data_IF_300485432163
#
_entry.id   IF_300485432163
#
_cell.length_a   1.000
_cell.length_b   1.000
_cell.length_c   1.000
_cell.angle_alpha   90.00
_cell.angle_beta   90.00
_cell.angle_gamma   90.00
#
_symmetry.space_group_name_H-M   'P 1'
#
loop_
_entity.id
_entity.type
_entity.pdbx_description
1 polymer ?
#
# COMPACT_ATOMS: atom_id res chain seq x y z
N UNK A 1 -12.97 -4.76 -12.39
CA UNK A 1 -11.94 -4.50 -11.49
C UNK A 1 -11.29 -3.44 -11.69
N UNK A 2 -10.07 -3.87 -12.69
CA UNK A 2 -9.33 -2.95 -12.83
C UNK A 2 -10.02 -1.52 -13.50
N UNK A 3 -10.48 -1.81 -14.78
CA UNK A 3 -11.82 -1.04 -15.72
C UNK A 3 -12.41 -0.14 -14.31
N UNK A 4 -12.93 -0.77 -13.33
CA UNK A 4 -13.81 0.43 -12.34
C UNK A 4 -13.01 1.01 -11.61
N UNK A 5 -11.97 0.07 -10.95
CA UNK A 5 -11.01 0.99 -9.98
C UNK A 5 -10.50 2.60 -11.52
N UNK A 6 -10.29 2.35 -12.36
CA UNK A 6 -9.60 3.80 -12.79
C UNK A 6 -10.89 4.44 -13.04
N UNK A 7 -12.21 4.28 -13.40
CA UNK A 7 -13.32 5.07 -13.63
C UNK A 7 -13.31 5.72 -12.19
N UNK A 8 -13.54 5.20 -11.28
CA UNK A 8 -13.27 5.58 -10.09
C UNK A 8 -12.43 6.70 -9.52
N UNK A 9 -11.24 6.71 -10.17
CA UNK A 9 -10.31 7.58 -9.99
C UNK A 9 -10.05 8.66 -11.17
N UNK A 10 -11.03 8.62 -11.55
CA UNK A 10 -10.88 9.28 -13.52
C UNK A 10 -10.66 10.71 -12.93
N UNK A 11 -11.25 11.29 -12.15
CA UNK A 11 -11.87 12.87 -11.54
C UNK A 11 -10.91 13.51 -10.41
N UNK A 12 -9.84 12.19 -10.04
CA UNK A 12 -8.85 12.60 -9.12
C UNK A 12 -7.77 14.06 -9.69
N UNK A 13 -8.03 14.94 -8.31
CA UNK A 13 -7.54 15.91 -8.76
C UNK A 13 -6.51 16.18 -7.00
N UNK A 14 -5.45 16.70 -6.80
CA UNK A 14 -4.83 17.11 -5.86
C UNK A 14 -5.29 17.92 -5.05
N UNK A 15 -6.27 18.43 -5.17
CA UNK A 15 -7.48 19.52 -4.02
C UNK A 15 -8.53 18.25 -3.84
N UNK A 16 -9.31 17.45 -4.27
CA UNK A 16 -10.13 16.47 -4.00
C UNK A 16 -9.59 15.04 -2.72
N UNK A 17 -10.70 15.42 -1.99
CA UNK A 17 -10.90 14.40 -1.03
C UNK A 17 -10.07 13.37 -1.22
N UNK A 18 -8.67 12.49 -0.59
CA UNK A 18 -8.41 11.43 -0.14
C UNK A 18 -9.24 10.27 0.08
N UNK A 19 -10.41 10.48 1.12
CA UNK A 19 -11.10 9.78 1.47
C UNK A 19 -11.81 8.52 0.51
N UNK A 20 -12.59 9.68 -0.22
CA UNK A 20 -13.34 9.15 -2.08
C UNK A 20 -12.44 8.11 -2.42
N UNK A 21 -11.48 8.64 -2.80
CA UNK A 21 -10.05 7.50 -3.75
C UNK A 21 -9.87 6.35 -2.50
N UNK A 22 -9.39 6.28 -1.46
CA UNK A 22 -8.98 5.31 -0.85
C UNK A 22 -10.08 3.97 -0.88
N UNK A 23 -11.34 4.61 -0.87
CA UNK A 23 -12.64 3.30 -1.45
C UNK A 23 -12.39 2.83 -2.20
N UNK A 24 -12.25 3.38 -3.59
CA UNK A 24 -11.17 2.33 -4.59
C UNK A 24 -10.45 1.74 -4.86
N UNK A 25 -9.50 2.13 -4.33
CA UNK A 25 -8.26 1.47 -4.01
C UNK A 25 -8.67 -0.25 -2.98
N UNK A 26 -9.42 0.27 -1.97
CA UNK A 26 -9.87 -1.27 -1.16
C UNK A 26 -11.00 -1.84 -1.72
N UNK A 27 -11.73 -1.04 -2.84
CA UNK A 27 -12.40 -1.79 -3.99
C UNK A 27 -11.91 -3.13 -4.77
N UNK A 28 -10.33 -2.56 -5.16
CA UNK A 28 -9.55 -3.13 -6.12
C UNK A 28 -8.85 -4.25 -5.81
N UNK A 29 -8.39 -3.77 -3.91
CA UNK A 29 -7.52 -5.03 -3.64
C UNK A 29 -8.16 -5.93 -3.40
N UNK A 30 -9.89 -5.82 -2.73
CA UNK A 30 -10.86 -6.99 -2.32
C UNK A 30 -11.29 -7.65 -3.34
N UNK A 31 -11.27 -7.06 -4.75
CA UNK A 31 -11.87 -8.19 -5.68
C UNK A 31 -10.45 -8.49 -6.08
N UNK A 32 -9.35 -8.20 -6.16
CA UNK A 32 -8.08 -8.99 -6.60
C UNK A 32 -7.98 -10.41 -5.77
N UNK A 33 -8.12 -9.74 -4.40
CA UNK A 33 -8.06 -11.19 -3.36
C UNK A 33 -9.00 -12.64 -3.88
N UNK A 34 -10.32 -11.73 -4.22
CA UNK A 34 -11.53 -13.02 -4.56
C UNK A 34 -10.78 -13.53 -5.84
N UNK A 35 -10.43 -12.64 -7.25
CA UNK A 35 -9.74 -13.18 -8.16
C UNK A 35 -8.63 -14.23 -8.32
N UNK A 36 -7.46 -14.29 -7.35
CA UNK A 36 -7.31 -14.99 -6.86
C UNK A 36 -6.90 -16.39 -6.22
N UNK A 37 -8.43 -16.26 -5.30
CA UNK A 37 -8.82 -17.65 -4.93
C UNK A 37 -8.20 -17.90 -4.02
N UNK A 38 -7.55 -16.80 -3.06
CA UNK A 38 -6.14 -17.16 -2.16
C UNK A 38 -6.86 -16.81 -0.82
N UNK A 39 -6.22 -17.06 0.43
CA UNK A 39 -6.53 -17.04 1.93
C UNK A 39 -5.98 -15.64 1.96
N UNK A 40 -5.82 -14.51 1.17
CA UNK A 40 -5.92 -13.50 1.54
C UNK A 40 -6.61 -12.58 2.73
N UNK A 41 -6.26 -11.96 3.74
CA UNK A 41 -6.66 -10.77 3.92
C UNK A 41 -6.53 -9.75 3.81
N UNK A 42 -7.10 -8.64 3.94
CA UNK A 42 -6.80 -7.28 3.71
C UNK A 42 -7.62 -6.42 5.23
N UNK A 43 -6.90 -5.59 5.52
CA UNK A 43 -7.23 -5.01 6.68
C UNK A 43 -7.08 -3.43 6.67
N UNK A 44 -7.84 -2.91 6.41
CA UNK A 44 -8.08 -1.18 6.43
C UNK A 44 -7.88 -0.84 7.48
N UNK A 45 -6.97 0.21 7.95
CA UNK A 45 -6.71 0.94 8.89
C UNK A 45 -6.38 0.25 10.17
N UNK A 46 -5.70 -0.93 10.05
CA UNK A 46 -5.32 -1.87 10.88
C UNK A 46 -5.09 -1.54 12.47
N UNK A 47 -5.42 -1.78 13.49
CA UNK A 47 -4.93 -1.61 14.92
C UNK A 47 -3.63 -1.12 14.72
N UNK A 48 -2.95 0.15 15.81
CA UNK A 48 -1.82 0.87 15.85
C UNK A 48 -0.74 0.13 16.91
N UNK A 49 0.29 -0.54 16.26
CA UNK A 49 1.13 -1.15 17.42
C UNK A 49 2.25 -0.15 17.53
N UNK A 50 2.80 1.00 16.62
CA UNK A 50 4.20 1.80 17.22
C UNK A 50 3.81 3.19 16.53
N UNK A 51 2.76 3.37 17.13
CA UNK A 51 2.40 5.10 16.85
C UNK A 51 1.67 5.35 15.41
N UNK A 52 2.20 4.56 14.29
CA UNK A 52 1.37 5.46 13.19
C UNK A 52 0.66 3.60 12.78
N UNK A 53 -0.46 3.82 11.43
CA UNK A 53 -1.33 2.59 11.35
C UNK A 53 -1.19 2.92 9.56
N UNK A 54 -0.99 1.65 8.95
CA UNK A 54 -0.95 2.09 7.69
C UNK A 54 -2.43 1.63 6.87
N UNK A 55 -2.81 2.34 5.86
CA UNK A 55 -3.54 2.44 5.35
C UNK A 55 -4.40 1.08 4.99
N UNK A 56 -3.32 -0.37 4.44
CA UNK A 56 -3.81 -1.48 4.58
C UNK A 56 -2.63 -2.26 5.05
N UNK A 57 -3.14 -3.49 5.73
CA UNK A 57 -2.37 -4.75 6.00
C UNK A 57 -2.71 -5.42 5.32
N UNK A 58 -1.64 -6.32 4.42
CA UNK A 58 -1.66 -7.68 3.86
C UNK A 58 -1.28 -9.09 4.69
N UNK A 59 -2.30 -9.80 5.07
CA UNK A 59 -1.46 -11.57 5.51
C UNK A 59 -2.18 -12.02 4.30
N UNK A 60 -1.51 -13.25 4.24
CA UNK A 60 -1.53 -14.58 3.64
C UNK A 60 -1.47 -15.86 4.74
N UNK A 61 -2.48 -16.58 5.28
CA UNK A 61 -2.07 -17.54 5.50
C UNK A 61 -2.27 -17.33 7.05
N UNK A 62 -3.26 -16.09 7.84
CA UNK A 62 -2.30 -15.56 8.62
C UNK A 62 -1.08 -14.85 9.60
N UNK A 63 -0.18 -15.02 8.25
CA UNK A 63 0.89 -14.20 7.97
C UNK A 63 0.84 -12.84 7.66
N UNK A 64 1.14 -11.48 8.25
CA UNK A 64 1.60 -10.47 7.70
C UNK A 64 2.24 -10.71 6.44
N UNK A 65 1.96 -10.57 5.47
CA UNK A 65 2.66 -9.92 4.19
C UNK A 65 3.85 -9.16 3.84
N UNK A 66 2.77 -7.93 4.28
CA UNK A 66 3.17 -6.57 3.67
C UNK A 66 2.07 -5.36 3.79
N UNK A 67 2.34 -4.00 3.66
CA UNK A 67 1.41 -2.90 3.94
C UNK A 67 1.12 -2.15 2.57
N UNK A 68 0.43 -1.39 2.67
CA UNK A 68 0.03 -0.55 1.55
C UNK A 68 -0.26 0.94 2.15
N UNK A 69 0.18 1.78 1.88
CA UNK A 69 0.29 3.61 2.58
C UNK A 69 0.07 4.36 1.58
N UNK A 70 -1.15 4.86 1.18
CA UNK A 70 -1.59 5.89 0.35
C UNK A 70 -1.43 7.41 0.63
N UNK A 71 -1.08 7.63 -0.37
CA UNK A 71 -0.68 9.29 -0.21
C UNK A 71 -1.40 9.99 -1.35
N UNK A 72 -1.46 11.25 -1.11
CA UNK A 72 -2.17 12.22 -2.15
C UNK A 72 -1.77 12.22 -3.50
N UNK A 73 -2.88 12.39 -4.56
CA UNK A 73 -2.27 12.34 -5.95
C UNK A 73 -0.93 13.07 -6.66
N UNK A 74 -0.04 13.06 -6.99
CA UNK A 74 1.15 13.66 -7.43
C UNK A 74 2.10 13.48 -6.25
N UNK A 75 2.13 13.30 -5.06
CA UNK A 75 3.15 12.89 -3.88
C UNK A 75 4.18 11.97 -4.64
N UNK A 76 5.35 13.03 -4.42
CA UNK A 76 6.54 12.16 -4.78
C UNK A 76 7.38 11.12 -4.03
N UNK A 77 6.53 9.63 -4.43
CA UNK A 77 6.81 8.69 -3.46
C UNK A 77 8.26 8.09 -2.98
N UNK A 78 8.92 8.66 -4.12
CA UNK A 78 10.42 8.23 -3.91
C UNK A 78 11.05 9.24 -2.89
N UNK A 79 10.89 10.56 -2.05
CA UNK A 79 10.98 11.43 -1.21
C UNK A 79 10.32 10.48 0.05
N UNK A 80 9.66 9.70 0.08
CA UNK A 80 8.82 9.60 0.89
C UNK A 80 9.14 8.01 1.49
N UNK A 81 10.53 7.29 0.79
CA UNK A 81 10.36 5.71 0.88
C UNK A 81 12.12 6.24 1.88
N UNK A 82 12.23 7.58 2.90
CA UNK A 82 13.58 7.35 3.57
C UNK A 82 12.24 8.15 4.81
N UNK A 83 11.36 8.31 4.93
CA UNK A 83 10.47 8.98 5.93
C UNK A 83 10.23 8.01 7.36
N UNK A 84 10.35 8.49 8.65
CA UNK A 84 10.29 8.10 9.77
C UNK A 84 9.02 7.00 9.63
N UNK A 85 7.88 7.55 8.76
CA UNK A 85 6.67 6.98 8.87
C UNK A 85 6.95 5.68 8.28
N UNK A 86 7.80 5.57 7.06
CA UNK A 86 8.19 4.62 6.30
C UNK A 86 8.91 3.48 6.66
N UNK A 87 9.92 4.37 7.48
CA UNK A 87 10.97 2.90 7.93
C UNK A 87 10.86 2.51 9.01
N UNK A 88 9.69 3.01 9.87
CA UNK A 88 8.71 2.45 11.00
C UNK A 88 7.80 1.18 10.40
N UNK A 89 7.19 1.13 9.18
CA UNK A 89 6.73 0.47 8.85
C UNK A 89 7.60 -0.84 8.41
N UNK A 90 8.40 -0.75 7.73
CA UNK A 90 9.71 -1.42 7.32
C UNK A 90 10.26 -1.88 8.49
N UNK A 91 10.33 -1.73 9.67
CA UNK A 91 11.37 -2.36 11.01
C UNK A 91 10.16 -3.43 11.50
N UNK A 92 8.61 -3.21 11.13
CA UNK A 92 7.82 -4.10 11.03
C UNK A 92 7.63 -5.39 9.91
N UNK A 93 7.95 -4.99 8.65
CA UNK A 93 7.46 -5.89 8.27
C UNK A 93 8.17 -5.25 6.78
N UNK A 94 8.87 -6.13 5.80
CA UNK A 94 10.13 -5.60 5.24
C UNK A 94 9.76 -5.33 3.64
N UNK A 95 8.19 -5.77 3.28
CA UNK A 95 7.08 -5.64 2.44
C UNK A 95 6.31 -4.08 2.90
N UNK A 96 6.85 -3.01 1.48
CA UNK A 96 5.56 -2.04 1.52
C UNK A 96 5.57 -1.60 0.36
N UNK A 97 4.30 -1.45 -0.12
CA UNK A 97 3.77 -0.43 -1.40
C UNK A 97 3.32 0.55 -1.12
N UNK A 98 3.98 1.97 -1.34
CA UNK A 98 3.92 3.31 -1.73
C UNK A 98 2.53 3.61 -3.07
N UNK A 99 1.96 3.79 -2.95
CA UNK A 99 0.85 4.74 -3.75
C UNK A 99 0.33 6.16 -3.45
N UNK A 100 -0.18 6.60 -4.77
CA UNK A 100 -1.02 7.88 -4.95
C UNK A 100 -1.95 7.95 -5.83
N UNK A 101 -2.51 6.65 -5.82
CA UNK A 101 -3.30 5.97 -6.55
C UNK A 101 -2.90 5.84 -8.50
N UNK A 102 -2.17 6.61 -9.09
CA UNK A 102 -1.70 6.80 -10.28
C UNK A 102 -0.50 5.40 -10.30
N UNK A 103 0.06 6.31 -9.29
CA UNK A 103 1.50 5.62 -9.30
C UNK A 103 1.86 4.75 -8.08
N UNK A 104 2.71 4.15 -8.25
CA UNK A 104 3.22 2.78 -7.22
C UNK A 104 4.69 2.61 -7.22
N UNK A 105 5.46 2.76 -6.09
CA UNK A 105 6.21 2.62 -5.83
C UNK A 105 6.51 1.31 -4.67
N UNK A 106 6.89 0.12 -5.04
CA UNK A 106 7.32 -1.08 -3.94
C UNK A 106 8.51 -0.91 -3.43
N UNK A 107 8.71 -1.23 -2.01
CA UNK A 107 9.92 -1.24 -1.43
C UNK A 107 9.97 -2.37 -0.56
N UNK A 108 11.09 -3.29 -1.13
CA UNK A 108 11.27 -4.57 0.00
C UNK A 108 13.00 -4.48 0.79
N UNK A 109 12.95 -4.41 1.69
CA UNK A 109 14.17 -4.73 2.13
C UNK A 109 15.43 -5.76 2.43
N UNK A 110 14.49 -6.73 1.93
CA UNK A 110 15.18 -8.19 1.55
C UNK A 110 15.77 -8.44 -0.09
N UNK A 111 15.27 -8.02 -0.67
CA UNK A 111 15.77 -7.46 -2.12
C UNK A 111 17.79 -6.57 -2.34
N UNK A 112 17.41 -6.00 -1.11
CA UNK A 112 18.76 -5.58 -0.75
C UNK A 112 20.33 -6.29 -0.62
N UNK A 113 20.01 -7.14 0.42
CA UNK A 113 20.71 -7.95 0.97
C UNK A 113 21.72 -8.86 -0.26
N UNK A 114 21.60 -9.09 -1.57
CA UNK A 114 22.17 -9.09 -2.48
C UNK A 114 23.35 -9.15 -2.88
N UNK A 115 23.00 -7.97 -3.63
CA UNK A 115 24.03 -7.13 -4.14
C UNK A 115 25.26 -6.64 -3.61
N UNK A 116 25.48 -6.92 -2.28
CA UNK A 116 26.79 -6.84 -1.44
C UNK A 116 27.87 -7.69 -1.49
N UNK A 117 27.40 -9.01 -2.16
CA UNK A 117 28.36 -9.96 -2.41
C UNK A 117 28.39 -10.42 -3.70
N UNK A 118 29.49 -9.82 -4.75
CA UNK A 118 29.71 -9.86 -5.68
C UNK A 118 31.09 -8.77 -5.95
#
# INVERSE_FOLDING_TARGET
MLKEYLEGIKDITHEKNELTHRLFLHNLLDKLKNHFNKEYKIEHEPERKQGSQPDFRISYQGLNIGYIENKKVGTNLNRLLKSDQVLKYLELNPNLMLTDLLTHTPKNTLVRGIRTRL
#
